data_IF_121495304503
#
_entry.id   IF_121495304503
#
_cell.length_a   1.000
_cell.length_b   1.000
_cell.length_c   1.000
_cell.angle_alpha   90.00
_cell.angle_beta   90.00
_cell.angle_gamma   90.00
#
_symmetry.space_group_name_H-M   'P 1'
#
loop_
_entity.id
_entity.type
_entity.pdbx_description
1 polymer ?
#
# COMPACT_ATOMS: atom_id res chain seq x y z
N UNK A 1 -5.67 -4.46 11.18
CA UNK A 1 -4.86 -4.88 11.89
C UNK A 1 -4.91 -5.96 12.18
N UNK A 2 -3.51 -6.68 11.97
CA UNK A 2 -3.80 -8.32 11.51
C UNK A 2 -3.22 -8.48 13.44
N UNK A 3 -3.68 -9.56 13.49
CA UNK A 3 -3.73 -9.88 15.10
C UNK A 3 -3.42 -11.25 15.16
N UNK A 4 -2.41 -11.90 14.72
CA UNK A 4 -1.79 -13.38 15.06
C UNK A 4 -1.15 -13.33 15.13
N UNK A 5 -0.45 -14.42 16.29
CA UNK A 5 0.40 -14.97 17.29
C UNK A 5 1.52 -14.28 16.69
N UNK A 6 1.93 -15.01 15.48
CA UNK A 6 3.32 -14.36 14.70
C UNK A 6 3.27 -12.97 14.20
N UNK A 7 2.55 -11.87 15.04
CA UNK A 7 2.76 -10.88 15.32
C UNK A 7 4.17 -10.01 15.53
N UNK A 8 4.83 -11.35 16.34
CA UNK A 8 5.72 -10.82 16.98
C UNK A 8 7.49 -10.61 16.63
N UNK A 9 7.59 -11.52 15.09
CA UNK A 9 8.44 -11.30 14.09
C UNK A 9 7.73 -9.66 13.56
N UNK A 10 6.59 -9.11 13.43
CA UNK A 10 6.30 -7.97 12.67
C UNK A 10 6.82 -6.84 13.81
N UNK A 11 6.42 -7.06 14.43
CA UNK A 11 6.57 -5.80 15.71
C UNK A 11 7.82 -5.61 15.67
N UNK A 12 8.51 -6.79 15.70
CA UNK A 12 10.20 -6.70 15.77
C UNK A 12 10.82 -5.59 14.81
N UNK A 13 10.20 -5.86 13.52
CA UNK A 13 10.48 -5.17 12.21
C UNK A 13 9.61 -4.02 12.12
N UNK A 14 8.69 -3.77 13.20
CA UNK A 14 7.43 -2.52 13.07
C UNK A 14 6.73 -2.59 12.03
N UNK A 15 6.18 -3.77 11.46
CA UNK A 15 5.32 -3.90 10.21
C UNK A 15 3.91 -4.32 10.73
N UNK A 16 3.31 -3.92 10.39
CA UNK A 16 1.54 -4.05 11.24
C UNK A 16 0.86 -4.58 9.54
N UNK A 17 -0.15 -5.01 9.76
CA UNK A 17 -1.24 -5.11 8.68
C UNK A 17 -2.53 -4.69 8.71
N UNK A 18 -3.20 -3.75 8.07
CA UNK A 18 -4.47 -3.56 8.72
C UNK A 18 -5.19 -4.39 7.62
N UNK A 19 -6.26 -4.68 8.42
CA UNK A 19 -7.51 -5.61 7.47
C UNK A 19 -7.86 -4.93 6.15
N UNK A 20 -8.18 -5.53 5.21
CA UNK A 20 -9.07 -5.09 4.16
C UNK A 20 -9.86 -4.60 4.21
N UNK A 21 -11.18 -4.78 5.07
CA UNK A 21 -12.69 -4.40 5.12
C UNK A 21 -12.31 -2.42 5.90
N UNK A 22 -11.33 -2.37 6.88
CA UNK A 22 -10.87 -1.17 7.01
C UNK A 22 -10.13 0.07 6.16
N UNK A 23 -9.37 -1.03 5.62
CA UNK A 23 -8.42 -0.04 4.55
C UNK A 23 -9.39 0.51 3.30
N UNK A 24 -10.53 -0.70 3.00
CA UNK A 24 -11.83 0.21 2.26
C UNK A 24 -12.06 1.46 2.95
N UNK A 25 -12.44 0.84 3.84
CA UNK A 25 -13.06 1.97 5.29
C UNK A 25 -12.24 3.46 4.62
N UNK A 26 -10.88 3.66 4.93
CA UNK A 26 -9.96 4.32 5.08
C UNK A 26 -10.15 5.21 3.32
N UNK A 27 -10.16 4.29 2.76
CA UNK A 27 -9.58 4.68 0.93
C UNK A 27 -11.65 5.26 0.83
N UNK A 28 -13.03 5.22 1.29
CA UNK A 28 -13.85 5.35 1.14
C UNK A 28 -14.14 7.33 1.50
N UNK A 29 -13.44 7.16 2.67
CA UNK A 29 -13.21 8.92 2.91
C UNK A 29 -12.93 10.02 2.22
N UNK A 30 -11.90 9.14 0.96
CA UNK A 30 -11.37 10.01 -0.18
C UNK A 30 -12.27 9.80 -1.83
N UNK A 31 -12.70 8.77 -1.24
CA UNK A 31 -13.18 8.65 -2.90
C UNK A 31 -14.00 9.35 -3.67
N UNK A 32 -14.76 10.12 -3.23
CA UNK A 32 -15.76 10.61 -3.93
C UNK A 32 -15.10 12.22 -4.40
N UNK A 33 -13.92 12.30 -4.34
CA UNK A 33 -12.95 13.52 -4.10
C UNK A 33 -12.07 13.09 -5.64
N UNK A 34 -13.19 13.52 -6.74
CA UNK A 34 -12.40 13.90 -7.71
C UNK A 34 -11.02 14.24 -8.47
N UNK A 35 -10.90 14.79 -7.50
CA UNK A 35 -9.71 15.56 -7.85
C UNK A 35 -7.70 14.97 -7.64
N UNK A 36 -8.43 14.11 -6.80
CA UNK A 36 -7.02 12.88 -6.03
C UNK A 36 -6.98 12.39 -7.28
N UNK A 37 -5.54 12.35 -7.71
CA UNK A 37 -4.73 11.61 -8.98
C UNK A 37 -3.91 11.28 -8.71
N UNK A 38 -3.16 11.21 -7.48
CA UNK A 38 -2.16 10.43 -6.96
C UNK A 38 -2.05 9.68 -5.70
N UNK A 39 -1.84 9.37 -5.54
CA UNK A 39 -1.49 8.08 -3.68
C UNK A 39 0.15 8.07 -3.27
N UNK A 40 0.32 7.89 -2.34
CA UNK A 40 1.44 7.70 -1.81
C UNK A 40 0.87 6.55 -0.34
N UNK A 41 1.66 5.52 -0.94
CA UNK A 41 1.40 4.33 0.76
C UNK A 41 3.09 4.41 1.15
N UNK A 42 3.45 5.08 2.32
CA UNK A 42 4.70 4.81 2.81
C UNK A 42 4.90 3.89 3.50
N UNK A 43 4.23 2.68 3.99
CA UNK A 43 4.48 2.01 4.21
C UNK A 43 3.49 0.67 3.75
N UNK A 44 3.73 0.42 2.81
CA UNK A 44 2.63 -1.15 1.90
C UNK A 44 2.62 -2.07 2.69
N UNK A 45 3.20 -2.35 3.36
CA UNK A 45 3.28 -3.67 3.55
C UNK A 45 2.70 -5.03 2.92
N UNK A 46 1.42 -5.98 3.19
CA UNK A 46 0.90 -6.38 2.40
C UNK A 46 0.10 -6.05 1.17
N UNK A 47 0.19 -4.68 0.48
CA UNK A 47 -0.45 -4.04 -0.21
C UNK A 47 -1.98 -4.31 -0.10
N UNK A 48 -2.11 -3.91 1.47
CA UNK A 48 -3.65 -3.98 1.06
C UNK A 48 -4.38 -2.89 0.88
N UNK A 49 -3.80 -1.64 1.28
CA UNK A 49 -4.65 -0.40 0.32
C UNK A 49 -4.45 -0.41 -0.64
N UNK A 50 -3.64 -0.99 -1.68
CA UNK A 50 -3.43 -0.88 -3.19
C UNK A 50 -4.74 -2.28 -3.18
N UNK A 51 -5.03 -3.24 -2.90
CA UNK A 51 -5.95 -4.28 -3.06
C UNK A 51 -7.64 -3.21 -2.54
N UNK A 52 -7.77 -2.34 -1.61
CA UNK A 52 -8.63 -1.56 -1.45
C UNK A 52 -9.42 -0.24 -2.39
N UNK A 53 -7.85 0.41 -3.01
CA UNK A 53 -8.02 1.31 -4.17
C UNK A 53 -8.60 0.85 -5.55
N UNK A 54 -8.33 -0.70 -5.73
CA UNK A 54 -8.50 -1.40 -6.87
C UNK A 54 -9.67 -1.84 -6.61
N UNK A 55 -10.46 -2.25 -5.27
CA UNK A 55 -11.51 -3.14 -4.91
C UNK A 55 -12.63 -1.87 -5.24
N UNK A 56 -12.10 -0.51 -4.38
CA UNK A 56 -13.52 0.27 -4.55
C UNK A 56 -13.06 1.22 -6.16
N UNK A 57 -12.40 0.85 -7.01
CA UNK A 57 -11.85 1.45 -8.51
C UNK A 57 -11.55 2.71 -8.29
N UNK A 58 -10.81 3.32 -7.50
CA UNK A 58 -10.43 4.43 -7.14
C UNK A 58 -9.08 4.22 -8.52
N UNK A 59 -8.60 2.93 -8.36
CA UNK A 59 -7.32 3.41 -9.56
C UNK A 59 -7.97 3.62 -11.09
N UNK A 60 -9.16 3.96 -11.67
CA UNK A 60 -9.74 4.17 -12.44
C UNK A 60 -9.24 5.93 -12.63
N UNK A 61 -9.22 6.38 -11.46
CA UNK A 61 -9.56 7.37 -11.28
C UNK A 61 -8.12 8.22 -11.02
N UNK A 62 -7.56 7.59 -10.72
CA UNK A 62 -5.60 7.95 -10.31
C UNK A 62 -4.93 8.03 -11.93
N UNK A 63 -4.29 9.01 -11.60
CA UNK A 63 -2.87 8.64 -12.46
C UNK A 63 -1.97 7.55 -12.35
N UNK A 64 -1.45 7.76 -10.89
CA UNK A 64 -0.62 6.56 -10.28
C UNK A 64 -1.40 6.31 -9.10
N UNK A 65 -0.31 5.29 -8.59
CA UNK A 65 -0.20 5.21 -7.00
C UNK A 65 1.23 4.27 -6.62
N UNK A 66 2.15 5.29 -5.65
CA UNK A 66 3.31 4.95 -5.51
C UNK A 66 3.33 4.01 -3.90
N UNK A 67 3.70 2.90 -3.95
CA UNK A 67 3.69 2.45 -2.40
C UNK A 67 5.20 1.85 -2.26
N UNK A 68 5.73 2.02 -1.08
CA UNK A 68 6.95 2.19 -0.45
C UNK A 68 7.05 0.83 0.37
N UNK A 69 8.26 0.35 0.43
CA UNK A 69 8.17 -0.44 1.38
C UNK A 69 9.76 -1.12 1.93
N UNK A 70 9.79 -1.38 2.83
CA UNK A 70 11.73 -1.23 3.20
C UNK A 70 11.86 -2.98 3.00
N UNK A 71 10.91 -4.44 3.19
CA UNK A 71 10.99 -4.99 2.95
C UNK A 71 11.51 -5.63 2.13
N UNK A 72 12.45 -6.27 1.51
CA UNK A 72 12.59 -6.74 0.00
C UNK A 72 11.47 -7.90 -0.24
N UNK A 73 11.76 -8.94 0.63
CA UNK A 73 10.78 -10.24 0.22
C UNK A 73 9.43 -9.45 -0.13
N UNK A 74 8.75 -8.39 0.31
CA UNK A 74 7.40 -7.86 0.41
C UNK A 74 7.44 -7.26 -0.70
N UNK A 75 8.27 -6.72 -1.32
CA UNK A 75 8.31 -5.79 -2.48
C UNK A 75 8.38 -6.70 -3.73
N UNK A 76 9.35 -8.16 -3.48
CA UNK A 76 9.15 -8.83 -4.49
C UNK A 76 7.73 -9.47 -4.89
N UNK A 77 6.95 -9.37 -3.92
CA UNK A 77 5.59 -10.04 -3.61
C UNK A 77 4.50 -9.31 -4.37
N UNK A 78 4.98 -7.89 -3.83
CA UNK A 78 3.94 -6.78 -4.28
C UNK A 78 4.30 -6.25 -5.65
N UNK A 79 5.41 -6.58 -6.43
CA UNK A 79 5.47 -6.11 -7.76
C UNK A 79 5.03 -7.29 -8.49
N UNK A 80 5.04 -9.03 -8.21
CA UNK A 80 4.67 -9.42 -9.09
C UNK A 80 2.93 -9.95 -8.94
N UNK A 81 2.25 -9.58 -7.62
CA UNK A 81 1.04 -9.31 -7.81
C UNK A 81 -0.03 -8.10 -8.68
N UNK A 82 1.04 -6.89 -8.34
CA UNK A 82 0.66 -5.69 -9.34
C UNK A 82 1.21 -5.87 -10.21
N UNK A 83 2.18 -6.51 -11.24
CA UNK A 83 2.89 -6.23 -12.20
C UNK A 83 1.63 -6.17 -13.42
N UNK A 84 0.80 -6.45 -13.56
CA UNK A 84 -0.40 -6.11 -14.84
C UNK A 84 -0.81 -4.62 -14.86
N UNK A 85 -0.52 -3.82 -13.70
CA UNK A 85 -1.21 -2.45 -13.37
C UNK A 85 -0.08 -2.17 -13.66
N UNK A 86 -0.36 -0.71 -14.83
CA UNK A 86 0.58 0.46 -15.16
C UNK A 86 0.82 1.03 -13.83
N UNK A 87 -0.02 1.77 -13.54
CA UNK A 87 -0.59 2.66 -12.54
C UNK A 87 0.01 2.50 -11.15
N UNK A 88 0.50 1.15 -10.97
CA UNK A 88 0.54 0.65 -9.41
C UNK A 88 2.81 1.01 -9.35
N UNK A 89 3.33 1.67 -8.62
CA UNK A 89 4.87 1.82 -8.60
C UNK A 89 5.32 1.28 -7.33
N UNK A 90 6.11 0.24 -7.22
CA UNK A 90 6.29 -0.32 -5.91
C UNK A 90 7.83 -0.12 -5.79
N UNK A 91 8.64 0.47 -4.65
CA UNK A 91 9.72 1.17 -4.32
C UNK A 91 10.40 0.45 -2.92
N UNK A 92 11.53 -0.60 -3.24
CA UNK A 92 12.15 -0.54 -1.99
C UNK A 92 13.04 0.44 -1.61
N UNK A 93 12.29 0.67 -0.54
CA UNK A 93 13.09 1.70 0.36
C UNK A 93 12.70 2.43 0.99
N UNK A 94 13.62 2.80 1.91
CA UNK A 94 12.90 3.62 3.31
C UNK A 94 12.19 4.67 3.30
N UNK A 95 11.21 4.90 3.84
CA UNK A 95 10.32 6.01 3.56
C UNK A 95 10.56 7.17 3.40
N UNK A 96 11.69 7.24 4.93
CA UNK A 96 12.54 8.48 5.40
C UNK A 96 13.21 8.94 3.87
N UNK A 97 14.00 8.05 4.03
CA UNK A 97 14.83 8.27 2.74
C UNK A 97 14.62 8.72 1.33
N UNK A 98 13.52 7.83 0.84
CA UNK A 98 12.55 8.52 -0.08
C UNK A 98 11.91 9.69 0.13
N UNK A 99 11.67 10.51 1.12
CA UNK A 99 11.04 11.33 1.17
C UNK A 99 11.89 12.75 1.91
N UNK A 100 13.20 12.10 1.97
CA UNK A 100 14.35 13.53 1.99
C UNK A 100 15.11 13.65 0.83
N UNK A 101 14.83 12.60 -0.30
CA UNK A 101 15.79 12.55 -1.59
C UNK A 101 14.32 12.49 -2.45
#
# INVERSE_FOLDING_TARGET
>A
MKLKENNSAQKLRGAYYTPLPLAEMMVKLFSSDESIKTVLEPSCGDGVFIDALDDMKMLEQLNDATAIEIEQDEVEKLKHRFANSKKIEIINRDFFDYYEN
#
